data_IF_358248555307
#
_entry.id   IF_358248555307
#
_cell.length_a   1.000
_cell.length_b   1.000
_cell.length_c   1.000
_cell.angle_alpha   90.00
_cell.angle_beta   90.00
_cell.angle_gamma   90.00
#
_symmetry.space_group_name_H-M   'P 1'
#
loop_
_entity.id
_entity.type
_entity.pdbx_description
1 polymer ?
#
# COMPACT_ATOMS: atom_id res chain seq x y z
N UNK A 1 -9.48 -17.12 18.17
CA UNK A 1 -9.02 -16.34 16.53
C UNK A 1 -8.16 -15.67 16.14
N UNK A 2 -7.16 -16.52 15.29
CA UNK A 2 -6.05 -15.61 14.42
C UNK A 2 -6.72 -14.54 13.32
N UNK A 3 -5.86 -13.40 13.38
CA UNK A 3 -5.94 -12.37 12.59
C UNK A 3 -4.75 -12.06 11.77
N UNK A 4 -4.80 -11.53 10.82
CA UNK A 4 -3.43 -10.55 9.82
C UNK A 4 -3.84 -9.43 10.21
N UNK A 5 -2.95 -8.61 10.91
CA UNK A 5 -3.21 -6.91 10.65
C UNK A 5 -2.53 -6.47 9.37
N UNK A 6 -3.85 -5.37 8.60
CA UNK A 6 -3.24 -4.77 7.36
C UNK A 6 -2.83 -3.77 7.02
N UNK A 7 -2.07 -3.23 6.91
CA UNK A 7 -2.37 -1.36 6.94
C UNK A 7 -2.88 -1.29 5.62
N UNK A 8 -3.60 -0.36 5.62
CA UNK A 8 -4.36 0.44 4.45
C UNK A 8 -4.01 1.83 4.12
N UNK A 9 -4.03 2.22 3.02
CA UNK A 9 -3.47 3.64 2.86
C UNK A 9 -4.65 3.80 2.64
N UNK A 10 -5.64 4.86 3.09
CA UNK A 10 -6.83 5.45 2.28
C UNK A 10 -6.94 6.80 2.38
N UNK A 11 -8.35 7.16 1.35
CA UNK A 11 -8.27 8.54 1.60
C UNK A 11 -9.61 8.75 2.48
N UNK A 12 -9.52 9.51 3.73
CA UNK A 12 -9.95 9.82 4.44
C UNK A 12 -11.33 10.78 4.07
N UNK A 13 -12.27 11.59 4.91
CA UNK A 13 -13.38 12.36 4.55
C UNK A 13 -12.79 13.61 3.96
N UNK A 14 -11.84 14.38 4.17
CA UNK A 14 -11.38 15.66 4.15
C UNK A 14 -10.37 15.43 2.63
N UNK A 15 -10.65 14.13 2.00
CA UNK A 15 -9.48 14.28 0.80
C UNK A 15 -8.00 13.37 1.29
N UNK A 16 -7.76 13.52 2.03
CA UNK A 16 -5.96 13.26 1.98
C UNK A 16 -6.06 12.08 2.48
N UNK A 17 -4.83 11.63 2.26
CA UNK A 17 -4.22 10.14 2.70
C UNK A 17 -4.24 9.92 3.81
N UNK A 18 -4.15 8.93 4.49
CA UNK A 18 -3.93 8.55 6.06
C UNK A 18 -3.95 6.97 5.74
N UNK A 19 -2.84 6.39 6.69
CA UNK A 19 -3.13 4.82 7.17
C UNK A 19 -3.67 4.74 8.36
N UNK A 20 -4.52 3.47 8.30
CA UNK A 20 -5.32 2.80 9.45
C UNK A 20 -4.73 1.32 9.21
N UNK A 21 -5.13 0.63 10.50
CA UNK A 21 -5.17 -0.80 10.65
C UNK A 21 -6.41 -1.47 10.33
N UNK A 22 -6.50 -2.42 9.88
CA UNK A 22 -7.72 -3.35 9.46
C UNK A 22 -7.20 -4.81 9.98
N UNK A 23 -8.24 -5.62 11.19
CA UNK A 23 -7.79 -6.92 11.07
C UNK A 23 -8.69 -7.59 9.75
N UNK A 24 -7.74 -8.69 9.48
CA UNK A 24 -8.42 -10.31 8.39
C UNK A 24 -8.53 -11.12 9.34
N UNK A 25 -9.54 -11.64 9.44
CA UNK A 25 -9.46 -12.90 10.24
C UNK A 25 -9.60 -14.32 9.13
N UNK A 26 -8.36 -14.94 10.15
CA UNK A 26 -7.96 -16.40 9.13
C UNK A 26 -8.97 -17.60 9.94
N UNK A 27 -9.98 -17.39 9.44
CA UNK A 27 -11.37 -18.00 10.07
C UNK A 27 -11.49 -19.77 9.07
N UNK A 28 -10.57 -19.87 8.36
CA UNK A 28 -10.70 -21.33 7.60
C UNK A 28 -9.14 -21.46 7.85
N UNK A 29 -9.15 -22.99 7.42
CA UNK A 29 -7.96 -23.93 7.76
C UNK A 29 -7.93 -24.99 9.13
N UNK A 30 -6.80 -24.83 9.17
CA UNK A 30 -6.65 -25.96 10.25
C UNK A 30 -5.83 -24.79 11.32
N UNK A 31 -5.67 -25.33 12.84
CA UNK A 31 -4.64 -24.60 13.62
C UNK A 31 -3.22 -24.56 13.44
N UNK A 32 -2.69 -25.70 12.32
CA UNK A 32 -1.31 -25.28 12.13
C UNK A 32 -1.18 -24.28 10.65
N UNK A 33 -2.31 -24.20 9.94
CA UNK A 33 -2.48 -23.60 9.04
C UNK A 33 -3.64 -22.76 8.81
N UNK A 34 -3.95 -21.62 9.22
CA UNK A 34 -5.03 -21.04 9.56
C UNK A 34 -5.16 -20.29 8.08
N UNK A 35 -5.95 -19.63 7.45
CA UNK A 35 -6.41 -19.26 6.16
C UNK A 35 -7.49 -17.87 6.74
N UNK A 36 -7.50 -16.77 5.59
CA UNK A 36 -8.60 -15.80 4.90
C UNK A 36 -9.59 -16.53 4.50
N UNK A 37 -10.37 -16.44 3.94
CA UNK A 37 -11.38 -16.81 3.07
C UNK A 37 -10.37 -16.29 1.63
N UNK A 38 -10.21 -17.31 0.43
CA UNK A 38 -10.24 -17.00 -0.63
C UNK A 38 -10.54 -15.65 -1.19
N UNK A 39 -9.64 -14.57 -1.54
CA UNK A 39 -10.23 -13.39 -1.81
C UNK A 39 -10.02 -13.33 -3.92
N UNK A 40 -10.79 -13.09 -4.67
CA UNK A 40 -10.49 -12.94 -6.19
C UNK A 40 -9.66 -11.83 -5.97
N UNK A 41 -8.90 -11.84 -7.18
CA UNK A 41 -7.73 -10.49 -7.62
C UNK A 41 -7.61 -10.14 -8.66
N UNK A 42 -7.82 -8.91 -9.43
CA UNK A 42 -7.67 -8.37 -10.53
C UNK A 42 -6.11 -8.59 -11.64
N UNK A 43 -5.20 -9.68 -10.43
CA UNK A 43 -3.88 -10.07 -11.03
C UNK A 43 -2.95 -9.09 -10.40
N UNK A 44 -1.33 -9.77 -10.74
CA UNK A 44 -0.50 -9.36 -9.81
C UNK A 44 0.44 -8.76 -11.33
N UNK A 45 1.68 -7.77 -10.19
CA UNK A 45 2.88 -7.06 -11.41
C UNK A 45 3.76 -7.38 -10.46
N UNK A 46 4.84 -7.27 -10.92
CA UNK A 46 6.30 -7.53 -10.31
C UNK A 46 7.02 -5.56 -10.73
N UNK A 47 7.42 -5.12 -10.25
CA UNK A 47 7.95 -3.90 -10.34
C UNK A 47 9.67 -3.44 -9.64
N UNK A 48 10.27 -3.06 -10.37
CA UNK A 48 11.82 -2.95 -9.90
C UNK A 48 12.01 -1.34 -9.98
N UNK A 49 12.24 -0.56 -9.51
CA UNK A 49 12.36 1.06 -8.82
C UNK A 49 13.79 0.74 -8.74
N UNK A 50 14.60 1.87 -9.17
CA UNK A 50 16.10 2.01 -9.07
C UNK A 50 16.20 2.60 -8.00
N UNK A 51 17.27 2.80 -7.47
CA UNK A 51 17.98 3.46 -6.64
C UNK A 51 17.96 4.94 -6.93
N UNK A 52 17.36 5.63 -5.73
CA UNK A 52 16.97 7.17 -6.08
C UNK A 52 15.47 7.37 -6.60
N UNK A 53 14.67 6.45 -7.09
CA UNK A 53 13.51 6.62 -7.26
C UNK A 53 12.54 7.11 -6.46
N UNK A 54 11.81 8.87 -7.03
CA UNK A 54 10.76 9.24 -6.13
C UNK A 54 9.72 9.90 -6.90
N UNK A 55 8.23 9.80 -6.48
CA UNK A 55 7.33 10.31 -6.90
C UNK A 55 6.45 11.18 -6.48
N UNK A 56 6.26 12.41 -7.57
CA UNK A 56 5.60 13.20 -7.32
C UNK A 56 4.01 12.92 -6.49
N UNK A 57 3.35 13.78 -5.73
CA UNK A 57 2.19 13.20 -4.88
C UNK A 57 1.20 12.62 -6.31
N UNK A 58 0.81 11.66 -5.87
CA UNK A 58 -0.45 10.88 -6.66
C UNK A 58 -1.11 9.99 -5.83
N UNK A 59 -2.36 9.33 -6.52
CA UNK A 59 -3.09 8.60 -6.49
C UNK A 59 -3.35 6.95 -6.85
N UNK A 60 -3.40 6.67 -6.16
CA UNK A 60 -3.51 4.98 -6.42
C UNK A 60 -5.04 5.26 -7.66
N UNK A 61 -4.81 4.65 -9.09
CA UNK A 61 -5.63 4.39 -9.84
C UNK A 61 -6.47 2.90 -9.69
N UNK A 62 -5.43 1.96 -8.90
CA UNK A 62 -6.17 0.95 -8.59
C UNK A 62 -6.29 0.64 -7.17
N UNK A 63 -7.39 0.19 -6.48
CA UNK A 63 -6.81 -0.48 -4.95
C UNK A 63 -6.25 -1.20 -5.49
N UNK A 64 -5.20 -1.85 -4.49
CA UNK A 64 -4.41 -3.13 -4.51
C UNK A 64 -3.02 -3.25 -2.99
N UNK A 65 -2.80 -4.32 -3.29
CA UNK A 65 -1.69 -4.64 -2.43
C UNK A 65 -0.60 -4.66 -2.59
N UNK A 66 0.38 -4.01 -1.81
CA UNK A 66 1.95 -3.84 -1.76
C UNK A 66 2.71 -4.69 -0.91
N UNK A 67 3.65 -5.51 -1.57
CA UNK A 67 4.31 -5.94 -0.88
C UNK A 67 5.76 -5.77 -1.19
N UNK A 68 6.38 -5.46 -0.10
CA UNK A 68 8.20 -5.36 -0.79
C UNK A 68 8.91 -6.50 -0.66
N UNK A 69 9.56 -6.83 -1.84
CA UNK A 69 10.23 -8.05 -2.01
C UNK A 69 11.93 -7.83 -1.56
N UNK A 70 12.28 -6.54 -1.50
CA UNK A 70 13.76 -6.15 -2.11
C UNK A 70 13.83 -4.63 -1.41
N UNK A 71 14.96 -3.98 -0.90
CA UNK A 71 14.69 -2.97 -0.60
C UNK A 71 14.04 -2.28 0.43
N UNK A 72 13.92 -0.87 0.18
CA UNK A 72 13.10 -0.38 1.36
C UNK A 72 12.11 1.15 0.26
N UNK A 73 10.60 0.85 0.88
CA UNK A 73 9.98 2.19 0.10
C UNK A 73 8.97 3.17 1.30
N UNK A 74 9.81 3.94 1.03
CA UNK A 74 8.91 5.14 2.21
C UNK A 74 7.40 5.80 1.32
N UNK A 75 6.29 6.20 1.93
CA UNK A 75 5.55 7.03 1.68
C UNK A 75 5.00 7.91 2.46
N UNK A 76 4.84 8.80 2.18
CA UNK A 76 4.82 10.35 2.59
C UNK A 76 3.50 10.90 1.95
N UNK A 77 2.71 11.09 3.44
CA UNK A 77 1.57 11.83 3.25
C UNK A 77 1.65 13.28 3.41
N UNK A 78 0.31 14.08 2.84
CA UNK A 78 0.46 15.56 2.99
C UNK A 78 0.88 16.49 4.61
N UNK A 79 0.51 15.46 5.57
CA UNK A 79 0.41 16.03 6.82
C UNK A 79 1.90 16.39 7.43
N UNK A 80 3.25 15.76 5.94
CA UNK A 80 4.84 15.73 5.92
C UNK A 80 5.07 14.21 7.06
N UNK A 81 4.22 13.22 7.64
CA UNK A 81 4.28 12.26 8.27
C UNK A 81 4.52 11.04 7.03
N UNK A 82 5.54 10.07 7.38
CA UNK A 82 5.61 8.90 6.43
C UNK A 82 5.82 7.60 6.95
N UNK A 83 5.91 6.57 6.54
CA UNK A 83 6.19 5.71 6.71
C UNK A 83 7.33 4.54 5.94
N UNK A 84 8.17 3.96 6.02
CA UNK A 84 9.00 3.09 5.60
C UNK A 84 8.79 1.61 5.49
N UNK A 85 8.48 0.40 4.50
CA UNK A 85 8.07 -0.33 4.22
C UNK A 85 9.55 -1.43 4.25
N UNK A 86 9.81 -2.39 4.38
CA UNK A 86 10.91 -3.20 4.17
C UNK A 86 10.74 -4.46 3.61
N UNK A 87 11.53 -5.21 3.75
CA UNK A 87 10.93 -6.42 3.09
C UNK A 87 10.37 -7.59 3.79
N UNK A 88 9.18 -8.17 3.15
CA UNK A 88 8.09 -8.67 4.08
C UNK A 88 7.03 -8.12 4.93
N UNK A 89 7.24 -6.77 4.37
CA UNK A 89 6.30 -5.61 4.87
C UNK A 89 5.53 -5.48 3.71
N UNK A 90 4.08 -4.78 4.11
CA UNK A 90 2.90 -4.42 3.25
C UNK A 90 2.02 -3.57 3.18
N UNK A 91 1.55 -2.71 2.59
CA UNK A 91 -0.01 -1.80 2.75
C UNK A 91 -0.49 -2.15 1.63
N UNK A 92 -2.02 -1.95 1.72
CA UNK A 92 -2.90 -1.97 0.93
C UNK A 92 -3.43 -0.96 0.50
N UNK A 93 -3.25 -0.25 -0.73
CA UNK A 93 -2.85 0.68 -1.37
C UNK A 93 -4.31 1.03 -1.98
N UNK A 94 -5.08 1.86 -1.09
CA UNK A 94 -6.59 2.20 -1.41
C UNK A 94 -6.92 4.34 -1.43
N UNK A 95 -5.91 4.83 -1.78
CA UNK A 95 -5.90 6.13 -1.89
C UNK A 95 -6.02 6.82 -3.10
N UNK A 96 -7.72 6.59 -3.59
CA UNK A 96 -7.75 6.81 -4.47
C UNK A 96 -8.92 8.13 -4.97
N UNK A 97 -8.76 9.19 -5.59
CA UNK A 97 -9.46 10.00 -6.45
C UNK A 97 -10.57 10.12 -6.27
N UNK A 98 -11.82 10.82 -5.47
CA UNK A 98 -12.84 10.47 -5.54
C UNK A 98 -13.53 10.70 -6.72
N UNK A 99 -14.51 9.91 -6.77
CA UNK A 99 -15.39 10.31 -8.48
C UNK A 99 -15.61 11.80 -8.60
N UNK A 100 -15.44 12.64 -10.00
CA UNK A 100 -16.04 13.97 -9.83
C UNK A 100 -14.77 14.92 -9.41
N UNK A 101 -13.70 14.54 -8.16
CA UNK A 101 -13.42 15.47 -7.91
C UNK A 101 -11.89 15.37 -8.89
N UNK A 102 -11.29 16.86 -9.01
CA UNK A 102 -10.05 17.55 -9.65
C UNK A 102 -9.04 16.87 -9.10
N UNK A 103 -8.08 16.28 -9.00
CA UNK A 103 -6.71 16.09 -8.61
C UNK A 103 -6.00 17.62 -7.42
N UNK A 104 -5.71 17.76 -6.82
CA UNK A 104 -4.95 19.52 -6.27
C UNK A 104 -3.72 18.50 -5.77
N UNK A 105 -2.91 18.82 -6.06
CA UNK A 105 -1.59 17.65 -5.08
C UNK A 105 -0.54 18.59 -3.70
N UNK A 106 -1.92 19.48 -3.02
CA UNK A 106 -1.81 20.11 -1.80
C UNK A 106 -2.47 19.54 -1.41
N UNK A 107 -3.54 18.30 -1.49
CA UNK A 107 -4.59 17.45 -0.89
C UNK A 107 -4.93 16.43 -0.98
N UNK A 108 -4.48 15.96 -2.43
CA UNK A 108 -4.78 14.38 -2.95
C UNK A 108 -3.59 13.77 -2.63
N UNK A 109 -3.57 12.88 -2.34
CA UNK A 109 -2.62 11.61 -2.76
C UNK A 109 -1.35 11.59 -1.79
N UNK A 110 -0.60 10.59 -2.08
CA UNK A 110 0.53 10.32 -1.51
C UNK A 110 2.05 10.38 -2.24
N UNK A 111 3.59 10.87 -1.90
CA UNK A 111 4.21 10.25 -2.42
C UNK A 111 5.04 8.68 -2.27
N UNK A 112 5.48 8.74 -2.94
CA UNK A 112 6.63 7.16 -2.22
C UNK A 112 7.85 7.43 -3.24
N UNK A 113 9.32 7.28 -2.20
CA UNK A 113 10.28 6.59 -2.83
C UNK A 113 11.43 5.83 -2.15
N UNK A 114 12.45 4.81 -3.07
CA UNK A 114 13.38 4.07 -3.02
C UNK A 114 14.04 4.65 -1.54
N UNK A 115 14.44 4.06 -0.74
CA UNK A 115 15.28 4.70 0.22
C UNK A 115 16.40 3.28 0.71
N UNK A 116 17.68 3.60 0.65
CA UNK A 116 18.60 2.54 1.06
C UNK A 116 19.65 2.34 -0.14
N UNK A 117 20.48 1.76 -0.24
CA UNK A 117 21.43 1.14 -1.05
C UNK A 117 21.15 0.13 -2.40
N UNK A 118 19.92 -0.30 -2.41
CA UNK A 118 19.27 -1.49 -2.72
C UNK A 118 18.22 -1.15 -3.79
N UNK A 119 18.30 -0.98 -5.02
CA UNK A 119 16.84 -1.25 -6.02
C UNK A 119 15.83 -1.85 -5.10
N UNK A 120 14.32 -1.24 -5.60
CA UNK A 120 13.01 -1.62 -4.69
C UNK A 120 12.58 -2.30 -5.69
N UNK A 121 12.05 -3.62 -5.16
CA UNK A 121 11.18 -4.48 -5.59
C UNK A 121 10.05 -4.90 -5.21
N UNK A 122 8.86 -4.55 -5.41
CA UNK A 122 7.79 -4.71 -5.48
C UNK A 122 6.80 -5.12 -5.51
N UNK A 123 5.22 -6.04 -5.21
CA UNK A 123 4.74 -7.34 -5.89
C UNK A 123 3.14 -6.23 -5.46
N UNK A 124 2.46 -6.20 -6.78
CA UNK A 124 1.75 -5.44 -6.55
C UNK A 124 0.06 -6.60 -6.81
N UNK A 125 -0.56 -6.97 -6.29
CA UNK A 125 -1.61 -7.22 -6.41
C UNK A 125 -2.56 -6.98 -6.33
N UNK A 126 -4.07 -6.57 -7.27
CA UNK A 126 -5.00 -5.66 -7.45
C UNK A 126 -6.62 -6.81 -6.83
N UNK A 127 -6.81 -5.76 -6.07
CA UNK A 127 -8.39 -6.08 -5.85
C UNK A 127 -8.94 -6.65 -6.89
#
# INVERSE_FOLDING_TARGET
MSTFRQTVLFTDVDGRARFREQLIELSEGKPAARLSPLRPSGGYQLRSSPVGFRSEFHCTEHPQWVFILQGRMEIGLQDGSSRIFGPGEHFHSADTLPPGVTFDPGVHGHWSRQVGEEPLVTLFVRD
#
